data_IF_660578766125
#
_entry.id   IF_660578766125
#
_cell.length_a   1.000
_cell.length_b   1.000
_cell.length_c   1.000
_cell.angle_alpha   90.00
_cell.angle_beta   90.00
_cell.angle_gamma   90.00
#
_symmetry.space_group_name_H-M   'P 1'
#
loop_
_entity.id
_entity.type
_entity.pdbx_description
1 polymer ?
#
# COMPACT_ATOMS: atom_id res chain seq x y z
N UNK A 1 -50.69 -5.59 -4.41
CA UNK A 1 -49.54 -6.52 -5.25
C UNK A 1 -47.86 -6.02 -4.79
N UNK A 2 -47.50 -6.56 -3.81
CA UNK A 2 -45.57 -5.89 -3.37
C UNK A 2 -45.24 -6.68 -4.54
N UNK A 3 -44.46 -6.26 -5.40
CA UNK A 3 -43.77 -7.53 -6.12
C UNK A 3 -42.60 -7.17 -5.82
N UNK A 4 -42.07 -8.54 -5.23
CA UNK A 4 -40.93 -8.86 -4.46
C UNK A 4 -39.79 -8.35 -5.36
N UNK A 5 -38.92 -7.45 -4.98
CA UNK A 5 -37.80 -7.17 -5.83
C UNK A 5 -36.88 -8.50 -5.27
N UNK A 6 -36.33 -9.32 -6.42
CA UNK A 6 -35.25 -10.27 -6.23
C UNK A 6 -33.97 -9.48 -6.13
N UNK A 7 -33.57 -9.68 -4.98
CA UNK A 7 -32.50 -9.28 -4.38
C UNK A 7 -31.19 -10.00 -5.81
N UNK A 8 -31.21 -11.07 -5.80
CA UNK A 8 -30.60 -11.25 -7.30
C UNK A 8 -29.87 -10.64 -8.38
N UNK A 9 -31.53 -9.81 -8.69
CA UNK A 9 -31.49 -8.76 -10.10
C UNK A 9 -30.75 -8.08 -9.43
N UNK A 10 -30.73 -7.06 -8.68
CA UNK A 10 -29.71 -6.11 -8.38
C UNK A 10 -28.11 -6.43 -7.98
N UNK A 11 -27.71 -7.29 -7.65
CA UNK A 11 -26.36 -7.91 -6.78
C UNK A 11 -25.41 -8.31 -8.39
N UNK A 12 -25.81 -8.39 -9.51
CA UNK A 12 -25.03 -8.71 -10.26
C UNK A 12 -24.12 -7.46 -11.03
N UNK A 13 -24.95 -6.36 -11.31
CA UNK A 13 -24.85 -5.35 -11.98
C UNK A 13 -23.51 -4.50 -11.06
N UNK A 14 -24.50 -4.24 -9.80
CA UNK A 14 -23.64 -3.63 -8.83
C UNK A 14 -21.77 -4.59 -9.09
N UNK A 15 -22.08 -5.39 -8.59
CA UNK A 15 -20.48 -6.38 -8.69
C UNK A 15 -19.88 -6.15 -9.63
N UNK A 16 -20.50 -6.05 -11.02
CA UNK A 16 -19.45 -5.99 -12.49
C UNK A 16 -19.68 -4.62 -12.48
N UNK A 17 -20.09 -3.56 -11.74
CA UNK A 17 -19.02 -2.35 -12.30
C UNK A 17 -18.53 -2.16 -11.67
N UNK A 18 -18.57 -2.58 -10.31
CA UNK A 18 -17.26 -2.29 -9.05
C UNK A 18 -16.02 -3.17 -9.44
N UNK A 19 -16.13 -4.22 -10.33
CA UNK A 19 -15.21 -5.63 -10.80
C UNK A 19 -14.52 -4.41 -12.48
N UNK A 20 -15.59 -3.74 -13.20
CA UNK A 20 -15.08 -3.30 -14.20
C UNK A 20 -14.18 -2.03 -13.94
N UNK A 21 -14.90 -1.10 -12.58
CA UNK A 21 -13.61 -0.11 -12.29
C UNK A 21 -12.33 -0.62 -11.57
N UNK A 22 -12.24 -1.04 -10.76
CA UNK A 22 -11.09 -1.62 -9.85
C UNK A 22 -10.38 -2.23 -10.97
N UNK A 23 -11.15 -3.14 -12.65
CA UNK A 23 -10.16 -3.50 -13.03
C UNK A 23 -9.00 -2.46 -14.23
N UNK A 24 -10.27 -1.49 -14.47
CA UNK A 24 -9.64 -0.33 -15.13
C UNK A 24 -8.48 0.26 -14.62
N UNK A 25 -8.91 0.75 -12.87
CA UNK A 25 -7.67 1.86 -12.19
C UNK A 25 -6.75 1.10 -11.97
N UNK A 26 -6.98 -0.34 -11.52
CA UNK A 26 -5.40 -1.18 -11.01
C UNK A 26 -4.88 -0.46 -12.12
N UNK A 27 -5.46 -1.47 -13.61
CA UNK A 27 -4.59 -1.65 -14.85
C UNK A 27 -4.04 0.03 -14.86
N UNK A 28 -4.92 0.57 -15.11
CA UNK A 28 -4.63 2.04 -15.31
C UNK A 28 -2.96 2.73 -14.49
N UNK A 29 -3.05 1.94 -13.40
CA UNK A 29 -2.21 2.64 -12.37
C UNK A 29 -1.00 1.59 -12.59
N UNK A 30 -1.19 0.55 -12.97
CA UNK A 30 0.44 -0.18 -13.09
C UNK A 30 1.00 0.23 -14.32
N UNK A 31 -0.02 0.54 -15.66
CA UNK A 31 0.61 1.01 -16.83
C UNK A 31 1.36 2.84 -16.45
N UNK A 32 0.72 3.55 -15.27
CA UNK A 32 1.62 4.62 -14.90
C UNK A 32 3.05 4.07 -14.77
N UNK A 33 2.68 3.62 -13.25
CA UNK A 33 3.93 2.77 -13.52
C UNK A 33 5.03 2.20 -13.95
N UNK A 34 4.73 1.64 -15.22
CA UNK A 34 5.50 0.85 -15.74
C UNK A 34 6.18 2.34 -17.31
N UNK A 35 5.34 3.02 -17.28
CA UNK A 35 6.01 4.70 -18.22
C UNK A 35 6.44 5.19 -17.50
N UNK A 36 6.09 5.59 -16.39
CA UNK A 36 7.21 5.89 -15.11
C UNK A 36 8.68 5.21 -14.56
N UNK A 37 8.85 4.58 -15.33
CA UNK A 37 10.26 3.43 -14.94
C UNK A 37 10.00 3.67 -13.90
N UNK A 38 8.73 2.90 -12.92
CA UNK A 38 9.15 2.47 -11.94
C UNK A 38 8.54 0.91 -11.44
N UNK A 39 8.65 0.58 -12.63
CA UNK A 39 7.79 -1.10 -12.40
C UNK A 39 8.24 -1.63 -13.95
N UNK A 40 8.91 -2.59 -13.83
CA UNK A 40 9.50 -4.15 -15.04
C UNK A 40 8.21 -4.33 -15.55
N UNK A 41 8.03 -4.64 -16.97
CA UNK A 41 6.74 -5.87 -17.74
C UNK A 41 6.25 -6.60 -16.57
N UNK A 42 6.84 -7.60 -16.08
CA UNK A 42 6.50 -8.31 -15.00
C UNK A 42 6.07 -7.79 -13.58
N UNK A 43 6.68 -7.08 -12.79
CA UNK A 43 6.06 -6.50 -11.87
C UNK A 43 4.85 -5.61 -12.09
N UNK A 44 4.46 -4.38 -13.57
CA UNK A 44 3.25 -3.94 -13.55
C UNK A 44 2.19 -5.48 -13.83
N UNK A 45 2.34 -6.28 -14.72
CA UNK A 45 1.71 -7.58 -14.26
C UNK A 45 1.19 -7.60 -13.11
N UNK A 46 1.60 -8.21 -12.06
CA UNK A 46 1.41 -8.68 -10.36
C UNK A 46 1.14 -7.38 -9.83
N UNK A 47 1.59 -5.87 -9.97
CA UNK A 47 0.84 -4.80 -9.62
C UNK A 47 -0.64 -4.25 -9.93
N UNK A 48 -0.76 -4.69 -11.05
CA UNK A 48 -2.17 -4.57 -11.79
C UNK A 48 -3.20 -5.54 -11.26
N UNK A 49 -2.75 -6.82 -11.15
CA UNK A 49 -3.54 -7.86 -10.12
C UNK A 49 -3.55 -7.11 -8.57
N UNK A 50 -3.13 -7.19 -8.19
CA UNK A 50 -3.11 -6.69 -6.80
C UNK A 50 -4.31 -5.07 -6.40
N UNK A 51 -3.72 -4.41 -7.73
CA UNK A 51 -3.86 -3.18 -7.72
C UNK A 51 -5.52 -3.21 -7.37
N UNK A 52 -6.34 -4.73 -8.59
CA UNK A 52 -7.48 -4.58 -8.91
C UNK A 52 -8.19 -5.53 -8.16
N UNK A 53 -7.55 -6.58 -6.80
CA UNK A 53 -8.19 -7.28 -5.56
C UNK A 53 -7.92 -6.37 -4.52
N UNK A 54 -7.08 -5.15 -4.39
CA UNK A 54 -7.18 -4.21 -3.10
C UNK A 54 -7.68 -3.21 -3.27
N UNK A 55 -8.69 -2.70 -4.81
CA UNK A 55 -9.58 -1.84 -5.09
C UNK A 55 -10.71 -2.03 -5.43
N UNK A 56 -11.14 -3.05 -5.38
CA UNK A 56 -12.03 -4.29 -5.65
C UNK A 56 -12.76 -4.43 -4.15
N UNK A 57 -11.76 -4.66 -3.25
CA UNK A 57 -11.84 -4.91 -1.37
C UNK A 57 -11.97 -3.60 -0.83
N UNK A 58 -11.98 -2.32 -1.50
CA UNK A 58 -12.48 -1.11 -0.65
C UNK A 58 -11.49 0.35 -1.29
N UNK A 59 -12.00 1.07 -1.58
CA UNK A 59 -11.39 2.36 -2.67
C UNK A 59 -10.41 3.11 -1.44
N UNK A 60 -10.57 3.02 -0.45
CA UNK A 60 -9.80 3.27 0.98
C UNK A 60 -8.28 2.35 0.82
N UNK A 61 -8.34 1.22 0.62
CA UNK A 61 -7.42 0.23 0.41
C UNK A 61 -6.31 0.59 -0.80
N UNK A 62 -7.29 0.71 -2.01
CA UNK A 62 -6.75 1.28 -2.93
C UNK A 62 -5.73 2.67 -3.51
N UNK A 63 -6.39 3.82 -2.61
CA UNK A 63 -5.99 4.54 -2.19
C UNK A 63 -4.58 4.74 -2.02
N UNK A 64 -4.79 4.15 -0.56
CA UNK A 64 -2.90 3.99 0.80
C UNK A 64 -2.45 2.89 -0.36
N UNK A 65 -2.81 2.10 -1.06
CA UNK A 65 -1.72 1.72 -2.01
C UNK A 65 -1.03 2.35 -2.95
N UNK A 66 -2.11 3.53 -3.66
CA UNK A 66 -1.49 4.15 -4.33
C UNK A 66 -0.25 5.32 -3.99
N UNK A 67 -0.77 5.60 -2.90
CA UNK A 67 -0.52 6.72 -2.04
C UNK A 67 0.84 6.21 -1.70
N UNK A 68 1.30 5.21 -1.25
CA UNK A 68 2.67 4.67 -0.80
C UNK A 68 3.62 4.34 -2.05
N UNK A 69 2.75 3.31 -3.28
CA UNK A 69 3.26 3.40 -4.43
C UNK A 69 3.98 4.82 -5.29
N UNK A 70 3.36 5.71 -4.95
CA UNK A 70 3.73 7.12 -5.65
C UNK A 70 4.70 7.99 -4.88
N UNK A 71 4.42 7.58 -3.65
CA UNK A 71 5.27 8.26 -2.64
C UNK A 71 6.51 8.00 -2.39
N UNK A 72 6.38 6.76 -2.51
CA UNK A 72 7.72 5.96 -2.84
C UNK A 72 8.53 5.66 -3.83
N UNK A 73 7.62 5.82 -4.77
CA UNK A 73 8.74 6.42 -6.16
C UNK A 73 9.18 7.59 -6.01
N UNK A 74 8.69 8.75 -5.53
CA UNK A 74 8.93 9.86 -6.18
C UNK A 74 10.21 10.35 -4.76
N UNK A 75 10.29 9.56 -4.03
CA UNK A 75 11.44 9.58 -2.66
C UNK A 75 12.58 9.02 -3.31
N UNK A 76 12.44 7.79 -4.23
CA UNK A 76 13.50 7.12 -4.65
C UNK A 76 14.42 7.77 -5.46
N UNK A 77 13.81 8.90 -6.60
CA UNK A 77 14.12 9.61 -7.58
C UNK A 77 14.72 10.95 -6.98
N UNK A 78 14.41 11.13 -5.72
CA UNK A 78 15.54 12.12 -4.82
C UNK A 78 16.63 11.76 -4.79
N UNK A 79 17.64 13.08 -5.32
CA UNK A 79 19.10 13.03 -5.62
C UNK A 79 19.47 11.93 -5.79
N UNK A 80 19.05 11.16 -7.45
CA UNK A 80 19.53 9.86 -7.74
C UNK A 80 20.81 9.98 -7.42
N UNK A 81 21.99 11.18 -8.25
CA UNK A 81 23.17 11.27 -7.91
C UNK A 81 23.91 10.89 -6.74
N UNK A 82 23.20 11.90 -5.53
CA UNK A 82 23.92 11.24 -4.38
C UNK A 82 23.81 9.65 -4.01
N UNK A 83 22.61 9.28 -4.09
CA UNK A 83 22.35 7.51 -3.77
C UNK A 83 23.21 6.79 -4.91
N UNK A 84 23.97 7.17 -5.67
CA UNK A 84 24.91 6.49 -6.85
C UNK A 84 25.88 6.09 -6.45
N UNK A 85 26.51 7.29 -5.61
CA UNK A 85 27.73 7.35 -5.30
C UNK A 85 27.56 6.32 -3.70
N UNK A 86 26.65 6.03 -3.13
CA UNK A 86 26.35 5.46 -1.89
C UNK A 86 26.45 4.05 -2.46
N UNK A 87 25.68 3.55 -3.03
CA UNK A 87 24.97 2.06 -3.57
C UNK A 87 25.44 2.22 -5.21
N UNK A 88 26.22 1.33 -5.32
CA UNK A 88 26.98 0.94 -6.97
C UNK A 88 25.68 -0.16 -7.80
N UNK A 89 24.14 -0.72 -6.70
CA UNK A 89 23.68 -1.16 -7.55
C UNK A 89 22.54 -0.26 -8.32
N UNK A 90 22.47 1.30 -7.41
CA UNK A 90 21.70 2.37 -7.64
C UNK A 90 21.85 2.57 -9.22
N UNK A 91 20.50 1.42 -10.67
CA UNK A 91 20.81 2.50 -11.68
C UNK A 91 20.51 3.53 -12.23
N UNK A 92 20.06 3.96 -13.30
CA UNK A 92 19.62 5.17 -13.79
C UNK A 92 18.22 5.07 -13.98
N UNK A 93 17.18 6.07 -13.46
CA UNK A 93 15.95 5.91 -13.19
C UNK A 93 15.37 5.06 -11.93
N UNK A 94 16.03 4.75 -10.79
CA UNK A 94 16.14 3.96 -9.99
C UNK A 94 15.83 2.41 -10.15
N UNK A 95 15.80 1.30 -9.08
CA UNK A 95 15.55 0.34 -9.21
C UNK A 95 14.01 -0.23 -9.60
N UNK A 96 14.26 -1.17 -10.65
CA UNK A 96 12.82 -1.36 -11.64
C UNK A 96 12.19 -2.43 -10.50
N UNK A 97 10.84 -2.12 -10.18
CA UNK A 97 10.56 -3.30 -9.02
C UNK A 97 9.76 -4.26 -10.38
N UNK A 98 10.37 -5.70 -10.11
CA UNK A 98 10.27 -6.94 -10.28
C UNK A 98 8.57 -7.76 -9.65
N UNK A 99 8.15 -8.56 -10.25
CA UNK A 99 7.29 -9.04 -9.81
C UNK A 99 7.61 -9.67 -8.75
N UNK A 100 8.89 -10.13 -7.79
CA UNK A 100 9.47 -10.34 -6.78
C UNK A 100 9.27 -9.51 -5.69
N UNK A 101 9.46 -8.32 -5.94
CA UNK A 101 9.75 -7.28 -5.06
C UNK A 101 7.81 -6.29 -5.16
N UNK A 102 7.59 -6.69 -5.67
CA UNK A 102 5.74 -6.36 -5.85
C UNK A 102 4.97 -6.94 -4.85
N UNK A 103 5.48 -8.66 -5.15
CA UNK A 103 4.83 -9.52 -4.52
C UNK A 103 4.90 -9.71 -2.90
N UNK A 104 6.30 -9.26 -2.72
CA UNK A 104 6.86 -9.51 -1.53
C UNK A 104 6.30 -8.22 -0.28
N UNK A 105 5.59 -7.10 -0.99
CA UNK A 105 5.16 -5.99 -0.18
C UNK A 105 3.77 -6.21 -0.21
N UNK A 106 3.54 -6.38 -1.82
CA UNK A 106 1.56 -6.51 -1.75
C UNK A 106 0.79 -7.32 -1.52
N UNK A 107 1.40 -8.88 -1.56
CA UNK A 107 0.85 -10.03 -0.85
C UNK A 107 0.22 -9.69 0.45
N UNK A 108 0.68 -9.85 1.03
CA UNK A 108 0.08 -9.63 2.81
C UNK A 108 -0.81 -8.52 2.77
N UNK A 109 -0.75 -7.12 2.46
CA UNK A 109 -1.90 -6.26 2.05
C UNK A 109 -3.16 -6.77 1.53
N UNK A 110 -2.87 -7.17 0.36
CA UNK A 110 -3.78 -8.05 -0.30
C UNK A 110 -4.92 -8.83 0.29
N UNK A 111 -4.27 -9.39 1.29
CA UNK A 111 -4.94 -10.59 1.61
C UNK A 111 -5.80 -9.78 2.74
N UNK A 112 -5.13 -8.80 3.59
CA UNK A 112 -5.61 -8.05 4.50
C UNK A 112 -6.98 -7.29 3.87
N UNK A 113 -6.80 -6.58 2.95
CA UNK A 113 -7.92 -5.84 2.43
C UNK A 113 -8.83 -7.30 2.08
N UNK A 114 -8.79 -8.42 1.31
CA UNK A 114 -9.85 -9.17 1.22
C UNK A 114 -10.42 -10.07 1.95
N UNK A 115 -9.81 -9.72 3.70
CA UNK A 115 -10.26 -10.83 4.71
C UNK A 115 -11.48 -9.49 5.20
N UNK A 116 -11.01 -8.20 4.87
CA UNK A 116 -11.93 -6.79 5.68
C UNK A 116 -12.95 -7.23 4.93
N UNK A 117 -13.11 -7.19 3.22
CA UNK A 117 -14.23 -7.45 2.86
C UNK A 117 -14.89 -8.74 2.71
N UNK A 118 -14.01 -10.03 3.27
CA UNK A 118 -15.06 -11.23 3.15
C UNK A 118 -16.08 -10.85 4.80
N UNK A 119 -14.81 -10.63 5.71
CA UNK A 119 -15.53 -10.34 7.80
C UNK A 119 -16.97 -9.64 6.53
N UNK A 120 -16.87 -8.78 6.26
CA UNK A 120 -18.41 -8.32 6.15
C UNK A 120 -19.57 -8.41 5.52
N UNK A 121 -19.33 -10.27 4.84
CA UNK A 121 -20.34 -10.71 3.92
C UNK A 121 -19.51 -10.34 2.91
N UNK A 122 -18.64 -10.09 2.65
CA UNK A 122 -17.92 -10.06 0.60
C UNK A 122 -19.14 -9.31 -0.29
N UNK A 123 -19.45 -9.95 -1.10
CA UNK A 123 -20.10 -9.65 -2.22
C UNK A 123 -21.62 -9.05 -1.83
N UNK A 124 -22.36 -9.54 -0.90
CA UNK A 124 -23.69 -9.15 -0.18
C UNK A 124 -23.75 -7.56 0.67
N UNK A 125 -22.70 -7.46 1.17
CA UNK A 125 -21.85 -6.41 2.00
C UNK A 125 -21.42 -4.82 0.32
N UNK A 126 -21.50 -5.78 -0.45
CA UNK A 126 -20.84 -4.01 -1.58
C UNK A 126 -22.38 -3.92 -2.18
N UNK A 127 -23.52 -4.88 -1.99
CA UNK A 127 -24.81 -4.71 -3.04
C UNK A 127 -25.62 -3.88 -1.67
N UNK A 128 -25.45 -4.24 -0.52
CA UNK A 128 -26.35 -3.15 0.66
C UNK A 128 -25.59 -1.94 0.76
N UNK A 129 -24.67 -1.51 0.72
CA UNK A 129 -23.97 -0.52 0.71
C UNK A 129 -23.43 0.41 -0.01
N UNK A 130 -24.15 0.01 -1.11
CA UNK A 130 -24.09 1.20 -2.53
C UNK A 130 -23.99 2.93 -2.22
N UNK A 131 -23.70 3.44 -1.36
CA UNK A 131 -23.59 4.70 -1.33
C UNK A 131 -23.10 5.62 -0.33
N UNK A 132 -22.42 4.82 1.33
CA UNK A 132 -22.43 5.88 2.24
C UNK A 132 -21.03 5.49 2.90
N UNK A 133 -19.98 4.45 2.58
CA UNK A 133 -19.29 3.72 3.66
C UNK A 133 -17.67 4.29 3.60
N UNK A 134 -16.90 5.31 3.38
CA UNK A 134 -15.72 5.71 3.59
C UNK A 134 -15.47 5.92 4.81
N UNK A 135 -16.39 6.51 5.86
CA UNK A 135 -16.15 7.31 6.91
C UNK A 135 -16.21 5.63 8.37
N UNK A 136 -17.13 4.58 8.60
CA UNK A 136 -17.61 4.20 9.50
C UNK A 136 -16.68 3.01 9.97
N UNK A 137 -16.23 2.66 8.69
CA UNK A 137 -15.89 1.00 9.51
C UNK A 137 -14.04 0.94 10.23
N UNK A 138 -13.56 2.40 10.26
CA UNK A 138 -12.02 2.28 10.76
C UNK A 138 -12.40 2.82 12.53
N UNK A 139 -13.42 3.43 12.60
CA UNK A 139 -13.43 3.90 13.65
C UNK A 139 -14.44 3.29 14.63
N UNK A 140 -14.50 1.59 14.43
CA UNK A 140 -15.50 0.53 14.97
C UNK A 140 -14.97 -0.21 15.75
N UNK A 141 -13.62 -0.08 15.69
CA UNK A 141 -12.68 -0.95 16.67
C UNK A 141 -13.34 -0.81 18.06
N UNK A 142 -13.21 0.22 18.64
CA UNK A 142 -13.64 0.51 20.23
C UNK A 142 -15.64 0.98 20.62
N UNK A 143 -16.21 0.64 19.66
CA UNK A 143 -17.47 0.97 20.27
C UNK A 143 -18.10 -0.79 20.54
N UNK A 144 -18.14 -1.11 21.59
CA UNK A 144 -18.74 -2.67 22.35
C UNK A 144 -20.40 -2.64 21.92
N UNK A 145 -21.22 -1.54 21.39
CA UNK A 145 -22.12 -1.87 20.06
C UNK A 145 -22.66 -2.08 19.04
N UNK A 146 -21.41 -2.53 18.18
CA UNK A 146 -21.30 -2.96 16.85
C UNK A 146 -20.86 -4.27 17.23
N UNK A 147 -21.44 -4.90 15.42
CA UNK A 147 -21.33 -6.70 15.24
C UNK A 147 -19.92 -7.02 15.55
N UNK A 148 -19.61 -8.57 15.53
CA UNK A 148 -18.26 -9.02 15.46
C UNK A 148 -17.46 -8.93 14.28
N UNK A 149 -18.59 -9.10 12.92
CA UNK A 149 -18.29 -8.69 12.00
C UNK A 149 -17.38 -7.54 11.20
N UNK A 150 -17.75 -6.95 11.94
CA UNK A 150 -17.27 -5.55 11.79
C UNK A 150 -15.65 -5.26 12.12
N UNK A 151 -16.13 -5.56 13.39
CA UNK A 151 -15.13 -5.52 14.63
C UNK A 151 -13.51 -6.30 13.64
N UNK A 152 -13.81 -7.58 13.48
CA UNK A 152 -12.59 -8.01 12.44
C UNK A 152 -12.49 -7.33 11.55
N UNK A 153 -13.54 -7.41 10.30
CA UNK A 153 -13.06 -6.40 9.37
C UNK A 153 -12.16 -4.81 9.61
N UNK A 154 -12.53 -3.93 9.96
CA UNK A 154 -12.00 -2.95 11.43
C UNK A 154 -10.63 -3.64 11.44
N UNK A 155 -10.34 -4.56 12.03
CA UNK A 155 -8.99 -5.11 12.63
C UNK A 155 -8.30 -5.51 11.39
N UNK A 156 -8.98 -5.90 10.14
CA UNK A 156 -7.72 -5.77 9.38
C UNK A 156 -7.39 -5.03 8.63
N UNK A 157 -8.64 -3.71 8.11
CA UNK A 157 -8.34 -2.62 7.67
C UNK A 157 -7.07 -2.17 8.56
N UNK A 158 -7.02 -1.63 9.98
CA UNK A 158 -6.03 -1.05 10.66
C UNK A 158 -4.47 -1.90 9.96
N UNK A 159 -4.76 -3.40 10.36
CA UNK A 159 -3.22 -4.13 10.24
C UNK A 159 -2.56 -3.73 8.64
N UNK A 160 -3.85 -2.78 7.56
CA UNK A 160 -3.30 -3.30 6.16
C UNK A 160 -2.71 -1.71 6.49
N UNK A 161 -3.10 -1.05 7.23
CA UNK A 161 -3.13 0.76 7.55
C UNK A 161 -1.32 0.71 8.19
N UNK A 162 -1.52 -0.02 8.91
CA UNK A 162 -0.40 -0.53 9.91
C UNK A 162 1.32 -0.93 9.03
N UNK A 163 0.28 -1.98 8.05
CA UNK A 163 1.84 -2.67 7.12
C UNK A 163 1.97 -1.37 6.27
N UNK A 164 1.62 -0.32 5.46
CA UNK A 164 1.68 0.56 5.18
C UNK A 164 2.54 1.21 5.39
N UNK A 165 1.95 1.97 6.39
CA UNK A 165 3.17 3.19 7.41
C UNK A 165 4.11 1.99 7.78
N UNK A 166 4.27 1.09 8.14
CA UNK A 166 5.68 0.69 8.53
C UNK A 166 6.77 0.65 7.08
N UNK A 167 5.72 0.31 6.00
CA UNK A 167 7.10 -0.31 4.86
C UNK A 167 7.36 1.59 4.17
N UNK A 168 6.28 2.79 4.51
CA UNK A 168 6.95 3.29 4.23
C UNK A 168 7.32 4.41 4.78
N UNK A 169 7.50 4.27 6.25
CA UNK A 169 8.33 4.94 7.22
C UNK A 169 10.14 4.35 7.12
N UNK A 170 10.01 2.98 6.65
CA UNK A 170 11.00 1.68 6.26
C UNK A 170 11.72 2.81 4.98
N UNK A 171 11.04 2.72 3.73
CA UNK A 171 11.44 3.17 2.34
C UNK A 171 12.16 4.86 2.50
N UNK A 172 11.33 5.89 3.45
CA UNK A 172 11.17 7.07 3.55
C UNK A 172 12.76 7.08 4.86
N UNK A 173 13.09 6.47 5.44
CA UNK A 173 13.87 6.75 6.36
C UNK A 173 15.71 6.06 5.70
N UNK A 174 14.94 5.06 4.30
CA UNK A 174 16.49 4.65 4.01
C UNK A 174 16.79 5.46 2.58
N UNK A 175 15.88 5.86 1.91
CA UNK A 175 15.75 6.79 1.00
C UNK A 175 16.54 8.20 1.05
N UNK A 176 15.48 8.80 2.30
CA UNK A 176 16.13 10.09 2.67
C UNK A 176 17.23 10.03 3.73
N UNK A 177 17.56 8.97 4.36
CA UNK A 177 18.50 9.07 5.63
C UNK A 177 19.77 8.75 4.88
N UNK A 178 19.84 8.46 3.45
CA UNK A 178 21.14 8.64 3.10
C UNK A 178 21.82 10.36 2.39
N UNK A 179 20.70 10.81 2.27
CA UNK A 179 21.12 11.72 2.29
C UNK A 179 21.55 12.73 3.04
N UNK A 180 22.07 12.69 4.49
CA UNK A 180 21.67 13.18 5.81
C UNK A 180 23.66 13.24 5.46
N UNK A 181 23.82 15.00 5.94
CA UNK A 181 24.83 15.69 5.46
C UNK A 181 25.87 14.87 6.87
N UNK A 182 25.58 14.61 7.99
CA UNK A 182 25.95 13.99 9.13
C UNK A 182 26.33 12.43 8.96
N UNK A 183 27.08 12.08 9.21
CA UNK A 183 27.49 10.42 9.23
C UNK A 183 26.42 9.61 9.89
N UNK A 184 25.52 8.45 9.71
CA UNK A 184 25.19 7.63 10.26
C UNK A 184 25.65 6.92 11.26
N UNK A 185 24.72 6.90 12.46
CA UNK A 185 25.43 6.04 13.96
C UNK A 185 24.71 4.79 14.00
N UNK A 186 25.56 3.09 14.04
CA UNK A 186 25.16 2.27 14.34
C UNK A 186 24.16 1.73 15.52
N UNK A 187 23.45 1.26 15.24
CA UNK A 187 22.17 1.56 16.40
C UNK A 187 22.49 0.24 17.08
N UNK A 188 23.05 -0.65 16.63
CA UNK A 188 23.48 -2.28 17.26
C UNK A 188 24.42 -1.26 18.77
N UNK A 189 25.39 -0.57 18.51
CA UNK A 189 26.37 0.26 19.35
C UNK A 189 25.07 1.33 20.19
N UNK A 190 24.32 1.55 20.39
CA UNK A 190 23.40 2.27 21.31
C UNK A 190 24.07 4.07 20.09
N UNK A 191 24.11 3.87 18.94
CA UNK A 191 24.66 5.12 18.26
C UNK A 191 25.94 5.69 18.79
N UNK A 192 26.78 4.79 19.49
CA UNK A 192 27.86 5.53 19.81
C UNK A 192 29.34 5.41 18.50
N UNK A 193 28.81 4.71 17.37
CA UNK A 193 30.12 4.14 16.44
C UNK A 193 29.41 4.73 14.69
N UNK A 194 30.04 5.86 14.70
CA UNK A 194 29.61 6.14 13.12
C UNK A 194 30.25 5.05 12.03
N UNK A 195 29.27 5.16 10.85
CA UNK A 195 29.05 4.23 10.22
C UNK A 195 29.45 4.95 8.27
N UNK A 196 29.70 4.59 7.75
CA UNK A 196 29.94 5.10 6.22
C UNK A 196 28.18 5.32 5.93
N UNK A 197 27.52 5.76 5.27
CA UNK A 197 25.99 6.10 4.51
C UNK A 197 26.00 4.85 3.49
N UNK A 198 24.64 4.00 3.93
CA UNK A 198 24.30 2.79 2.95
C UNK A 198 24.74 1.75 4.16
N UNK A 199 25.61 1.49 5.15
CA UNK A 199 25.78 0.35 6.19
C UNK A 199 24.46 -0.19 6.71
N UNK A 200 24.38 -1.46 6.86
CA UNK A 200 23.24 -1.79 7.65
C UNK A 200 23.18 -1.72 8.92
N UNK A 201 21.83 -1.03 9.55
CA UNK A 201 21.76 -0.54 10.69
C UNK A 201 22.20 0.30 11.23
N UNK A 202 22.94 1.60 10.32
CA UNK A 202 23.41 3.12 10.66
C UNK A 202 21.98 3.55 10.17
N UNK A 203 21.32 4.28 11.21
CA UNK A 203 20.79 5.35 11.58
C UNK A 203 21.20 6.54 11.31
N UNK A 204 20.89 7.87 11.06
CA UNK A 204 20.56 9.07 10.28
C UNK A 204 19.65 10.07 11.39
N UNK A 205 19.71 10.71 11.52
CA UNK A 205 18.86 12.00 12.39
C UNK A 205 17.49 12.31 11.00
N UNK A 206 18.05 12.72 9.65
CA UNK A 206 17.59 12.62 9.07
C UNK A 206 16.75 11.33 8.18
N UNK A 207 17.01 10.44 8.57
CA UNK A 207 16.22 8.71 8.40
C UNK A 207 15.11 8.68 9.26
N UNK A 208 15.39 8.70 10.16
CA UNK A 208 14.32 8.64 11.49
C UNK A 208 13.26 9.91 11.80
N UNK A 209 13.76 10.90 10.98
CA UNK A 209 12.74 12.13 11.16
C UNK A 209 11.76 11.93 9.50
N UNK A 210 12.49 11.27 8.57
CA UNK A 210 11.77 10.88 7.45
C UNK A 210 10.98 9.87 8.04
N UNK A 211 11.06 8.64 8.95
CA UNK A 211 10.11 7.32 9.03
C UNK A 211 8.76 8.28 9.74
N UNK A 212 8.59 9.19 9.80
CA UNK A 212 7.17 9.73 10.80
C UNK A 212 6.69 10.54 10.04
N UNK A 213 6.57 10.95 8.62
CA UNK A 213 6.35 11.48 7.55
C UNK A 213 5.33 10.52 6.73
#
# INVERSE_FOLDING_TARGET
MRFAHDPSSTVLPITLKRMSVSTLLGVLLAFIGYKKKSLDFSGAIFASLVGVVTIFSGVRFGLTLAFFFFSGSAVTKVQGDVKRRVDEHFKEGGCLRDFVQVMAIGLVPTLLAAASLYSLGGLSFIVDNVGGEFAEAIISICNSSIDSATKVASAFAVAFLSYFSCCGGDTFASELGVLSKSKPRLITTFCRKEVEPGTNGGVSILGVFASIL
#
